data_IF_260712992967
#
_entry.id   IF_260712992967
#
_cell.length_a   1.000
_cell.length_b   1.000
_cell.length_c   1.000
_cell.angle_alpha   90.00
_cell.angle_beta   90.00
_cell.angle_gamma   90.00
#
_symmetry.space_group_name_H-M   'P 1'
#
loop_
_entity.id
_entity.type
_entity.pdbx_description
1 polymer ?
#
# COMPACT_ATOMS: atom_id res chain seq x y z
N UNK A 1 1.72 -9.53 -14.74
CA UNK A 1 1.73 -9.05 -13.74
C UNK A 1 0.88 -8.03 -14.27
N UNK A 2 1.10 -6.74 -15.03
CA UNK A 2 0.52 -5.86 -15.87
C UNK A 2 -1.22 -5.85 -16.02
N UNK A 3 -1.38 -6.55 -16.93
CA UNK A 3 -2.83 -7.03 -16.92
C UNK A 3 -3.87 -7.15 -16.18
N UNK A 4 -3.15 -7.77 -14.81
CA UNK A 4 -4.16 -8.20 -13.61
C UNK A 4 -4.19 -7.02 -12.90
N UNK A 5 -2.91 -6.09 -12.57
CA UNK A 5 -3.35 -4.81 -12.03
C UNK A 5 -4.14 -3.65 -12.83
N UNK A 6 -4.11 -4.19 -14.46
CA UNK A 6 -4.70 -2.69 -15.17
C UNK A 6 -6.17 -3.47 -14.60
N UNK A 7 -6.45 -4.64 -15.04
CA UNK A 7 -8.11 -5.29 -14.59
C UNK A 7 -9.01 -4.63 -13.61
N UNK A 8 -7.79 -5.03 -12.34
CA UNK A 8 -8.36 -4.13 -10.87
C UNK A 8 -8.59 -2.64 -10.83
N UNK A 9 -7.36 -1.80 -11.41
CA UNK A 9 -7.20 -0.50 -11.46
C UNK A 9 -8.78 -0.39 -12.17
N UNK A 10 -9.32 -1.02 -13.62
CA UNK A 10 -10.52 -0.88 -14.29
C UNK A 10 -11.65 -1.22 -13.67
N UNK A 11 -11.77 -2.31 -12.62
CA UNK A 11 -12.34 -3.02 -11.43
C UNK A 11 -12.76 -1.78 -10.36
N UNK A 12 -12.19 -0.61 -9.67
CA UNK A 12 -12.38 0.53 -8.97
C UNK A 12 -12.83 1.07 -9.81
N UNK A 13 -13.24 1.61 -11.29
CA UNK A 13 -13.91 2.79 -11.87
C UNK A 13 -13.67 3.77 -11.69
N UNK A 14 -14.15 4.81 -10.64
CA UNK A 14 -14.31 6.13 -10.07
C UNK A 14 -12.63 6.25 -9.13
N UNK A 15 -12.37 5.40 -8.75
CA UNK A 15 -11.22 5.42 -8.04
C UNK A 15 -9.85 5.75 -8.49
N UNK A 16 -9.72 5.12 -9.89
CA UNK A 16 -8.82 5.29 -10.52
C UNK A 16 -7.90 5.98 -10.13
N UNK A 17 -8.00 8.00 -10.43
CA UNK A 17 -7.11 8.86 -9.58
C UNK A 17 -6.40 8.96 -8.54
N UNK A 18 -7.36 7.79 -7.51
CA UNK A 18 -6.87 8.42 -5.95
C UNK A 18 -5.86 7.25 -5.81
N UNK A 19 -5.98 5.55 -6.76
CA UNK A 19 -4.95 4.16 -7.23
C UNK A 19 -3.43 5.56 -7.45
N UNK A 20 -3.62 5.89 -8.43
CA UNK A 20 -2.01 6.28 -9.17
C UNK A 20 -1.74 7.02 -7.76
N UNK A 21 -2.34 7.96 -7.08
CA UNK A 21 -1.73 9.08 -6.19
C UNK A 21 -1.30 8.64 -4.93
N UNK A 22 -1.76 7.06 -4.55
CA UNK A 22 -1.56 6.13 -3.79
C UNK A 22 0.15 5.34 -4.09
N UNK A 23 0.27 5.31 -5.66
CA UNK A 23 1.05 4.72 -6.01
C UNK A 23 2.37 5.46 -6.02
N UNK A 24 2.40 6.71 -6.23
CA UNK A 24 2.87 7.99 -5.16
C UNK A 24 3.54 8.10 -3.93
N UNK A 25 1.84 8.00 -3.39
CA UNK A 25 2.69 8.08 -1.78
C UNK A 25 3.48 6.50 -1.36
N UNK A 26 3.34 5.80 -2.04
CA UNK A 26 3.70 4.30 -1.95
C UNK A 26 5.14 4.36 -2.13
N UNK A 27 5.58 4.86 -3.63
CA UNK A 27 7.34 5.16 -4.31
C UNK A 27 7.80 5.89 -2.98
N UNK A 28 7.14 7.33 -2.63
CA UNK A 28 7.75 7.93 -1.80
C UNK A 28 8.07 7.40 -0.02
N UNK A 29 7.08 6.36 0.46
CA UNK A 29 7.06 5.84 1.57
C UNK A 29 8.35 5.04 1.31
N UNK A 30 8.69 4.08 0.42
CA UNK A 30 9.74 3.06 -0.02
C UNK A 30 11.37 4.18 0.06
N UNK A 31 11.30 5.06 -0.26
CA UNK A 31 12.55 5.93 -0.20
C UNK A 31 12.82 6.51 0.93
N UNK A 32 11.84 6.49 2.10
CA UNK A 32 11.64 7.13 3.16
C UNK A 32 12.48 5.85 4.36
N UNK A 33 11.80 4.67 3.81
CA UNK A 33 12.04 3.32 4.56
C UNK A 33 13.23 3.23 4.14
N UNK A 34 13.85 3.39 2.74
CA UNK A 34 15.56 2.88 3.11
C UNK A 34 16.41 3.70 3.86
N UNK A 35 15.89 5.22 4.07
CA UNK A 35 16.53 6.34 4.29
C UNK A 35 17.51 6.01 5.88
N UNK A 36 16.67 5.31 6.86
CA UNK A 36 17.19 5.18 8.31
C UNK A 36 18.65 3.97 8.16
N UNK A 37 18.25 3.06 7.09
CA UNK A 37 19.26 1.57 6.82
C UNK A 37 20.57 2.06 6.51
N UNK A 38 20.27 3.35 5.16
CA UNK A 38 21.47 3.57 4.85
C UNK A 38 22.60 5.03 5.87
N UNK A 39 21.77 5.41 6.69
CA UNK A 39 22.28 6.37 7.82
C UNK A 39 22.47 5.62 8.95
N UNK A 40 22.36 4.26 8.81
CA UNK A 40 22.42 3.53 10.01
C UNK A 40 24.24 2.85 9.37
N UNK A 41 24.10 2.49 8.48
CA UNK A 41 25.50 1.86 7.60
C UNK A 41 26.34 3.16 7.33
N UNK A 42 26.32 4.10 7.30
CA UNK A 42 26.88 5.60 7.37
C UNK A 42 27.45 5.74 8.99
N UNK A 43 26.69 5.72 9.63
CA UNK A 43 26.95 5.87 10.96
C UNK A 43 28.37 5.14 11.30
N UNK A 44 27.99 3.49 11.47
CA UNK A 44 28.46 2.44 11.55
C UNK A 44 30.18 2.83 10.59
N UNK A 45 30.28 3.08 9.56
CA UNK A 45 31.49 3.01 8.87
C UNK A 45 32.37 4.45 9.61
N UNK A 46 30.93 5.53 9.98
CA UNK A 46 32.22 6.84 10.89
C UNK A 46 32.96 6.49 12.06
N UNK A 47 31.88 5.64 12.60
CA UNK A 47 32.83 4.60 13.95
C UNK A 47 33.94 3.97 13.87
N UNK A 48 33.82 3.01 12.88
CA UNK A 48 35.02 2.55 12.65
C UNK A 48 36.02 3.35 11.97
N UNK A 49 35.46 4.39 10.99
CA UNK A 49 36.76 4.87 10.60
C UNK A 49 37.19 6.17 11.90
N UNK A 50 36.63 6.46 12.86
CA UNK A 50 37.26 6.80 14.14
C UNK A 50 37.78 5.77 14.84
N UNK A 51 37.66 4.51 14.77
CA UNK A 51 38.11 4.19 15.78
C UNK A 51 39.25 3.51 15.26
N UNK A 52 39.59 3.24 13.87
CA UNK A 52 40.51 3.07 13.35
C UNK A 52 41.84 4.52 12.79
N UNK A 53 40.92 5.38 13.34
CA UNK A 53 42.36 6.73 13.04
C UNK A 53 42.30 7.17 11.87
N UNK A 54 41.47 7.12 10.91
CA UNK A 54 41.08 7.44 9.84
C UNK A 54 40.53 8.60 10.04
N UNK A 55 39.66 9.42 10.65
CA UNK A 55 38.66 10.10 10.79
C UNK A 55 38.29 10.50 11.93
N UNK A 56 38.59 11.49 12.81
CA UNK A 56 37.76 11.82 13.85
C UNK A 56 36.08 11.73 13.94
N UNK A 57 35.73 11.49 14.45
CA UNK A 57 34.08 11.40 14.55
C UNK A 57 33.88 12.86 15.59
N UNK A 58 33.06 13.77 14.90
CA UNK A 58 32.50 15.08 15.28
C UNK A 58 31.28 15.13 16.17
N UNK A 59 31.03 15.28 17.25
CA UNK A 59 30.21 15.54 17.58
C UNK A 59 28.86 15.92 17.00
N UNK A 60 28.73 16.83 15.87
CA UNK A 60 28.22 17.61 15.28
C UNK A 60 27.50 16.48 14.21
N UNK A 61 28.39 15.36 13.77
CA UNK A 61 28.16 14.98 12.73
C UNK A 61 26.98 13.85 13.33
N UNK A 62 27.18 13.17 14.77
CA UNK A 62 25.95 12.65 15.20
C UNK A 62 24.64 13.61 15.69
N UNK A 63 24.99 14.00 15.91
CA UNK A 63 23.39 15.25 16.06
C UNK A 63 22.99 15.51 14.56
N UNK A 64 23.56 15.53 13.37
CA UNK A 64 22.90 15.61 11.97
C UNK A 64 22.53 14.40 11.65
N UNK A 65 23.04 12.93 11.90
CA UNK A 65 22.56 11.92 11.74
C UNK A 65 21.70 11.65 12.32
N UNK A 66 21.70 11.82 13.50
CA UNK A 66 20.25 11.38 14.53
C UNK A 66 19.11 12.63 13.82
N UNK A 67 19.36 14.03 13.82
CA UNK A 67 18.11 14.71 13.34
C UNK A 67 18.05 14.06 11.61
N UNK A 68 18.45 13.75 11.21
CA UNK A 68 18.12 13.13 9.62
C UNK A 68 17.56 12.10 9.61
N UNK A 69 17.77 11.41 10.84
CA UNK A 69 16.91 9.69 11.04
C UNK A 69 15.64 10.13 11.92
N UNK A 70 15.12 10.87 12.66
CA UNK A 70 14.20 11.20 13.49
C UNK A 70 13.17 11.61 12.28
N UNK A 71 13.90 12.59 11.06
CA UNK A 71 13.22 13.69 9.93
C UNK A 71 12.63 12.16 9.38
N UNK A 72 13.60 11.04 8.81
CA UNK A 72 13.16 10.30 7.98
C UNK A 72 11.92 9.18 7.98
N UNK A 73 12.07 9.38 9.92
CA UNK A 73 11.16 8.62 10.07
C UNK A 73 9.64 9.26 10.43
N UNK A 74 9.37 10.04 10.43
CA UNK A 74 7.98 11.08 10.73
C UNK A 74 8.00 10.89 8.86
N UNK A 75 9.17 11.51 8.42
CA UNK A 75 8.72 11.27 6.38
C UNK A 75 7.78 9.73 6.27
N UNK A 76 8.50 8.98 6.76
CA UNK A 76 7.98 7.40 6.62
C UNK A 76 6.38 7.22 7.41
N UNK A 77 6.59 7.84 8.48
CA UNK A 77 4.89 7.38 8.70
C UNK A 77 3.58 8.80 8.50
N UNK A 78 4.27 9.66 8.20
CA UNK A 78 3.44 10.70 6.91
C UNK A 78 2.77 10.23 5.76
N UNK A 79 4.27 9.62 4.95
CA UNK A 79 3.53 9.18 3.74
C UNK A 79 2.85 7.53 4.05
N UNK A 80 3.35 6.61 4.11
CA UNK A 80 2.21 5.43 4.70
C UNK A 80 0.72 6.16 5.19
N UNK A 81 0.55 7.08 6.42
CA UNK A 81 -1.22 7.70 6.36
C UNK A 81 -1.36 8.45 5.37
N UNK A 82 -0.85 8.97 4.49
CA UNK A 82 -1.39 9.40 3.34
C UNK A 82 -1.54 8.27 2.41
N UNK A 83 -0.57 7.10 1.59
CA UNK A 83 -0.81 6.46 0.91
C UNK A 83 -2.41 5.14 1.75
N UNK A 84 -2.08 5.09 2.98
CA UNK A 84 -3.57 4.26 3.63
C UNK A 84 -4.75 5.16 3.49
N UNK A 85 -4.93 6.45 3.44
CA UNK A 85 -6.01 6.82 3.66
C UNK A 85 -6.07 7.07 1.69
N UNK A 86 -5.43 6.98 0.81
CA UNK A 86 -6.04 7.31 -0.64
C UNK A 86 -5.64 6.22 -1.44
N UNK A 87 -5.63 4.97 -1.00
CA UNK A 87 -5.09 3.74 -1.82
C UNK A 87 -6.15 2.93 -0.84
N UNK A 88 -5.76 2.38 0.93
CA UNK A 88 -6.22 1.34 1.29
C UNK A 88 -7.80 1.24 1.55
N UNK A 89 -8.41 2.29 1.55
CA UNK A 89 -9.82 3.20 1.64
C UNK A 89 -10.43 3.27 0.14
N UNK A 90 -9.67 3.45 -1.29
CA UNK A 90 -10.76 2.84 -2.04
C UNK A 90 -10.85 1.50 -2.36
N UNK A 91 -10.05 0.32 -1.67
CA UNK A 91 -11.05 -1.23 -1.47
C UNK A 91 -12.11 -1.18 -0.80
N UNK A 92 -12.03 -0.67 0.13
CA UNK A 92 -13.27 -0.82 1.10
C UNK A 92 -14.95 0.30 0.08
N UNK A 93 -14.21 1.49 -0.17
CA UNK A 93 -15.30 2.54 -1.19
C UNK A 93 -15.73 1.49 -1.94
N UNK A 94 -14.64 0.87 -2.65
CA UNK A 94 -15.40 0.34 -4.12
C UNK A 94 -15.87 -0.94 -3.81
N UNK A 95 -15.81 -1.68 -3.01
CA UNK A 95 -16.42 -2.89 -2.29
C UNK A 95 -17.82 -2.70 -1.89
N UNK A 96 -18.00 -1.29 -1.06
CA UNK A 96 -19.17 -0.97 -0.65
C UNK A 96 -20.30 -0.61 -1.81
N UNK A 97 -19.47 0.17 -2.73
CA UNK A 97 -20.84 0.22 -3.97
C UNK A 97 -20.86 -0.79 -4.66
N UNK A 98 -20.11 -1.52 -5.25
CA UNK A 98 -20.46 -3.43 -5.57
C UNK A 98 -21.75 -3.60 -4.68
N UNK A 99 -21.64 -4.33 -3.37
CA UNK A 99 -22.76 -4.54 -2.13
C UNK A 99 -23.91 -3.35 -2.55
N UNK A 100 -24.08 -2.74 -2.94
CA UNK A 100 -25.19 -1.46 -2.75
C UNK A 100 -25.98 -1.71 -4.41
N UNK A 101 -25.12 -1.59 -5.24
CA UNK A 101 -25.16 -1.90 -6.83
C UNK A 101 -26.15 -3.30 -6.47
N UNK A 102 -25.52 -4.17 -6.02
CA UNK A 102 -25.53 -6.04 -6.05
C UNK A 102 -27.70 -5.79 -5.80
N UNK A 103 -27.64 -5.66 -4.16
CA UNK A 103 -28.88 -5.04 -3.08
C UNK A 103 -29.80 -4.12 -4.42
N UNK A 104 -29.77 -3.31 -4.95
CA UNK A 104 -30.27 -2.38 -5.83
C UNK A 104 -31.05 -3.58 -7.07
N UNK A 105 -30.07 -4.25 -7.62
CA UNK A 105 -30.53 -5.45 -8.77
C UNK A 105 -31.11 -6.06 -8.13
N UNK A 106 -30.81 -6.49 -6.56
CA UNK A 106 -31.55 -7.77 -6.28
C UNK A 106 -33.46 -7.45 -5.56
N UNK A 107 -33.72 -5.95 -4.94
CA UNK A 107 -34.67 -5.68 -5.16
C UNK A 107 -35.37 -5.12 -6.22
N UNK A 108 -35.06 -5.31 -7.58
CA UNK A 108 -35.82 -5.65 -9.22
C UNK A 108 -35.79 -6.78 -9.67
N UNK A 109 -35.48 -7.85 -8.98
CA UNK A 109 -35.51 -9.20 -9.32
C UNK A 109 -37.11 -9.69 -8.95
N UNK A 110 -37.45 -10.78 -9.60
CA UNK A 110 -39.18 -11.51 -9.35
C UNK A 110 -39.09 -12.22 -8.46
N UNK A 111 -39.40 -12.69 -7.32
CA UNK A 111 -39.51 -13.65 -6.55
C UNK A 111 -39.13 -15.24 -7.19
N UNK A 112 -39.65 -15.42 -8.41
CA UNK A 112 -39.35 -16.74 -8.63
C UNK A 112 -37.77 -16.70 -9.41
N UNK A 113 -36.98 -15.90 -9.62
CA UNK A 113 -35.11 -16.05 -9.38
C UNK A 113 -34.83 -16.58 -8.54
N UNK A 114 -35.01 -15.73 -6.99
CA UNK A 114 -34.84 -16.90 -5.91
C UNK A 114 -35.02 -17.53 -5.56
N UNK A 115 -36.65 -18.39 -5.81
CA UNK A 115 -37.10 -19.81 -5.91
C UNK A 115 -35.71 -20.55 -6.65
N UNK A 116 -35.44 -20.40 -8.04
CA UNK A 116 -34.62 -21.04 -9.24
C UNK A 116 -33.09 -21.18 -8.94
N UNK A 117 -32.80 -20.26 -7.74
CA UNK A 117 -31.76 -19.85 -7.33
C UNK A 117 -30.87 -20.14 -6.09
N UNK A 118 -29.69 -20.89 -6.01
CA UNK A 118 -29.62 -20.84 -4.53
C UNK A 118 -29.32 -19.58 -3.56
N UNK A 119 -30.15 -19.44 -2.89
CA UNK A 119 -30.06 -18.76 -1.90
C UNK A 119 -28.67 -18.62 -1.00
N UNK A 120 -28.09 -19.86 -1.04
CA UNK A 120 -26.55 -19.63 -0.13
C UNK A 120 -25.60 -18.70 -1.28
N UNK A 121 -25.31 -19.00 -2.17
CA UNK A 121 -25.09 -18.78 -3.41
C UNK A 121 -24.87 -17.56 -3.31
N UNK A 122 -26.12 -17.07 -3.68
CA UNK A 122 -26.20 -15.50 -3.71
C UNK A 122 -25.63 -14.56 -2.85
N UNK A 123 -25.94 -15.31 -1.61
CA UNK A 123 -25.44 -14.29 -0.08
C UNK A 123 -23.94 -14.42 -0.58
N UNK A 124 -23.33 -15.59 -0.57
CA UNK A 124 -22.11 -15.77 -0.82
C UNK A 124 -21.22 -14.93 -1.85
N UNK A 125 -21.71 -14.74 -3.09
CA UNK A 125 -21.44 -13.55 -3.77
C UNK A 125 -21.57 -12.43 -3.32
N UNK A 126 -22.75 -12.09 -2.30
CA UNK A 126 -22.82 -10.59 -2.12
C UNK A 126 -21.76 -10.37 -0.81
N UNK A 127 -21.24 -11.41 -0.20
CA UNK A 127 -20.73 -10.80 1.17
C UNK A 127 -18.97 -11.20 1.33
N UNK A 128 -18.81 -12.96 1.06
CA UNK A 128 -17.68 -13.63 0.96
C UNK A 128 -16.79 -13.16 0.22
N UNK A 129 -16.97 -13.46 -1.41
CA UNK A 129 -16.57 -13.04 -2.77
C UNK A 129 -16.33 -11.46 -3.02
N UNK A 130 -17.30 -10.78 -2.42
CA UNK A 130 -16.73 -9.30 -2.59
C UNK A 130 -15.59 -9.28 -1.68
N UNK A 131 -15.95 -9.67 -0.29
CA UNK A 131 -14.76 -9.26 0.81
C UNK A 131 -13.60 -10.19 0.62
N UNK A 132 -13.50 -11.08 -0.03
CA UNK A 132 -12.11 -11.81 -0.81
C UNK A 132 -11.55 -10.46 -2.07
N UNK A 133 -12.61 -10.56 -3.12
CA UNK A 133 -12.27 -9.39 -3.71
C UNK A 133 -11.71 -8.27 -3.11
N UNK A 134 -11.84 -7.71 -2.28
CA UNK A 134 -11.42 -6.24 -1.47
C UNK A 134 -9.77 -6.62 -0.96
N UNK A 135 -9.93 -7.71 -0.88
CA UNK A 135 -8.47 -8.43 0.55
C UNK A 135 -7.36 -8.69 -0.53
N UNK A 136 -8.17 -9.14 -1.59
CA UNK A 136 -7.02 -9.86 -3.02
C UNK A 136 -6.13 -8.37 -3.49
N UNK A 137 -7.34 -7.04 -3.71
CA UNK A 137 -6.93 -6.30 -4.27
C UNK A 137 -6.23 -5.10 -3.75
N UNK A 138 -6.34 -5.16 -2.68
CA UNK A 138 -5.65 -4.69 -1.44
C UNK A 138 -3.67 -5.28 -1.50
N UNK A 139 -4.22 -6.25 -1.04
CA UNK A 139 -2.88 -7.02 -0.80
C UNK A 139 -1.65 -6.93 -2.01
N UNK A 140 -2.38 -6.83 -3.58
CA UNK A 140 -1.74 -6.91 -5.11
C UNK A 140 -1.35 -5.82 -4.96
N UNK A 141 -2.00 -4.62 -4.36
CA UNK A 141 -1.28 -3.52 -4.77
C UNK A 141 -0.07 -3.89 -4.23
N UNK A 142 -0.08 -3.96 -2.64
CA UNK A 142 1.08 -3.71 -1.75
C UNK A 142 2.29 -4.70 -2.35
N UNK A 143 2.09 -5.61 -2.84
CA UNK A 143 2.68 -6.33 -3.16
C UNK A 143 3.59 -6.11 -4.75
N UNK A 144 2.90 -5.75 -5.14
CA UNK A 144 3.33 -4.76 -6.58
C UNK A 144 4.50 -4.14 -6.16
N UNK A 145 4.03 -2.85 -5.42
CA UNK A 145 5.15 -1.79 -4.87
C UNK A 145 6.52 -2.73 -3.99
N UNK A 146 5.80 -3.62 -2.90
CA UNK A 146 6.96 -3.92 -2.50
C UNK A 146 8.45 -4.82 -3.60
N UNK A 147 7.60 -5.50 -4.14
CA UNK A 147 8.70 -6.21 -4.86
C UNK A 147 9.08 -5.61 -5.91
N UNK A 148 8.57 -4.44 -6.18
CA UNK A 148 9.07 -3.33 -7.55
C UNK A 148 10.58 -2.72 -6.62
N UNK A 149 10.20 -2.52 -5.10
CA UNK A 149 10.96 -2.11 -4.48
C UNK A 149 12.55 -2.71 -3.92
N UNK A 150 12.33 -4.00 -3.55
CA UNK A 150 13.24 -4.96 -2.98
C UNK A 150 13.57 -5.61 -4.67
N UNK A 151 13.13 -5.51 -5.79
CA UNK A 151 14.14 -5.51 -6.59
C UNK A 151 14.67 -4.21 -7.18
N UNK A 152 14.33 -3.09 -7.07
CA UNK A 152 15.32 -1.90 -7.43
C UNK A 152 16.64 -1.46 -6.41
N UNK A 153 16.47 -2.03 -4.75
CA UNK A 153 17.73 -2.04 -3.76
C UNK A 153 18.26 -2.90 -3.40
N UNK A 154 18.05 -3.99 -4.05
CA UNK A 154 18.78 -5.51 -3.91
C UNK A 154 19.44 -5.62 -5.12
N UNK A 155 20.98 -5.55 -5.13
CA UNK A 155 21.81 -5.27 -6.37
C UNK A 155 21.72 -7.23 -6.75
#
# INVERSE_FOLDING_TARGET
>A
MFRIVNRLIQWTGKYKRRIYIGFIYAFIHSIFTAIPIMLAAKGLSAVLDDFNGVKPLEGRDIWIMLGAMILAVLGRYLFSYLRAITQESVGYEATADKRIRLGDIFKRVSLGFFSKNNMGELSAAATTDLSFMEMFAMNMVNTVVTVSYTHLTLP
#
